data_IF_340649032010
#
_entry.id   IF_340649032010
#
_cell.length_a   1.000
_cell.length_b   1.000
_cell.length_c   1.000
_cell.angle_alpha   90.00
_cell.angle_beta   90.00
_cell.angle_gamma   90.00
#
_symmetry.space_group_name_H-M   'P 1'
#
loop_
_entity.id
_entity.type
_entity.pdbx_description
1 polymer ?
#
# COMPACT_ATOMS: atom_id res chain seq x y z
N UNK A 1 -8.01 -52.13 -64.39
CA UNK A 1 -6.83 -50.72 -64.49
C UNK A 1 -7.69 -49.58 -63.82
N UNK A 2 -7.33 -48.76 -62.93
CA UNK A 2 -7.15 -47.72 -62.50
C UNK A 2 -8.63 -48.00 -61.39
N UNK A 3 -8.42 -48.02 -59.62
CA UNK A 3 -8.25 -47.29 -59.16
C UNK A 3 -8.60 -46.09 -58.43
N UNK A 4 -9.09 -46.59 -57.02
CA UNK A 4 -9.63 -45.64 -56.00
C UNK A 4 -8.84 -45.42 -54.43
N UNK A 5 -8.22 -44.51 -54.38
CA UNK A 5 -7.42 -44.94 -52.77
C UNK A 5 -8.40 -43.89 -52.11
N UNK A 6 -8.47 -44.57 -50.78
CA UNK A 6 -9.54 -43.39 -50.17
C UNK A 6 -8.53 -43.60 -48.86
N UNK A 7 -7.33 -42.06 -48.80
CA UNK A 7 -7.19 -41.71 -48.02
C UNK A 7 -7.65 -41.44 -46.15
N UNK A 8 -7.27 -41.77 -45.00
CA UNK A 8 -7.52 -41.38 -43.93
C UNK A 8 -7.06 -40.57 -43.37
N UNK A 9 -7.21 -39.28 -43.37
CA UNK A 9 -6.84 -38.13 -42.69
C UNK A 9 -6.58 -38.67 -40.98
N UNK A 10 -5.19 -37.98 -40.77
CA UNK A 10 -4.73 -38.12 -38.78
C UNK A 10 -6.30 -37.34 -38.49
N UNK A 11 -6.58 -37.46 -37.08
CA UNK A 11 -7.67 -37.14 -36.03
C UNK A 11 -6.52 -35.84 -35.42
N UNK A 12 -7.09 -34.48 -35.42
CA UNK A 12 -6.67 -33.98 -34.96
C UNK A 12 -6.46 -33.98 -33.00
N UNK A 13 -5.26 -34.45 -32.95
CA UNK A 13 -5.43 -34.63 -30.97
C UNK A 13 -5.61 -32.89 -30.48
N UNK A 14 -6.33 -32.91 -29.56
CA UNK A 14 -6.30 -31.20 -29.17
C UNK A 14 -5.45 -31.52 -28.23
N UNK A 15 -4.44 -31.05 -28.06
CA UNK A 15 -3.33 -30.51 -27.20
C UNK A 15 -3.61 -30.83 -25.64
N UNK A 16 -3.47 -31.55 -24.89
CA UNK A 16 -3.74 -31.56 -23.28
C UNK A 16 -3.61 -30.76 -22.73
N UNK A 17 -4.23 -30.41 -21.55
CA UNK A 17 -4.43 -29.20 -20.61
C UNK A 17 -2.96 -29.59 -19.77
N UNK A 18 -2.12 -28.91 -19.59
CA UNK A 18 -0.70 -28.90 -19.01
C UNK A 18 -1.40 -28.39 -17.65
N UNK A 19 -1.47 -29.35 -16.12
CA UNK A 19 -2.18 -28.63 -14.83
C UNK A 19 -1.15 -27.47 -14.93
N UNK A 20 -1.49 -26.18 -14.44
CA UNK A 20 -1.15 -25.12 -13.66
C UNK A 20 -0.08 -25.47 -12.73
N UNK A 21 1.08 -25.41 -12.17
CA UNK A 21 1.49 -25.65 -11.28
C UNK A 21 1.08 -24.57 -10.25
N UNK A 22 1.15 -25.15 -8.61
CA UNK A 22 0.20 -24.92 -7.74
C UNK A 22 0.89 -23.27 -7.58
N UNK A 23 0.20 -21.77 -7.66
CA UNK A 23 0.87 -21.32 -7.03
C UNK A 23 0.82 -20.96 -5.67
N UNK A 24 1.73 -21.65 -5.01
CA UNK A 24 2.42 -21.63 -4.21
C UNK A 24 3.45 -20.15 -3.61
N UNK A 25 2.57 -18.81 -4.06
CA UNK A 25 2.69 -17.96 -2.94
C UNK A 25 2.66 -18.24 -1.05
N UNK A 26 4.22 -18.38 -0.92
CA UNK A 26 3.99 -18.74 0.85
C UNK A 26 3.39 -17.85 1.25
N UNK A 27 2.59 -18.71 2.36
CA UNK A 27 2.68 -17.77 3.40
C UNK A 27 3.49 -17.28 3.97
N UNK A 28 3.99 -16.14 4.45
CA UNK A 28 5.44 -15.76 4.54
C UNK A 28 5.26 -15.78 6.48
N UNK A 29 5.54 -17.26 6.95
CA UNK A 29 5.06 -17.81 7.81
C UNK A 29 4.58 -16.48 9.46
N UNK A 30 3.24 -16.30 10.17
CA UNK A 30 3.03 -15.30 10.84
C UNK A 30 3.09 -16.24 12.17
N UNK A 31 4.63 -17.26 11.90
CA UNK A 31 5.10 -17.83 13.15
C UNK A 31 6.51 -17.09 13.66
N UNK A 32 6.64 -16.91 14.34
CA UNK A 32 7.88 -16.46 15.22
C UNK A 32 8.20 -15.22 15.17
N UNK A 33 6.94 -13.71 15.75
CA UNK A 33 7.61 -12.44 16.30
C UNK A 33 7.06 -12.84 17.83
N UNK A 34 7.49 -13.56 18.08
CA UNK A 34 7.53 -13.50 19.64
C UNK A 34 8.27 -13.25 20.76
N UNK A 35 9.41 -13.01 20.22
CA UNK A 35 10.62 -12.60 20.95
C UNK A 35 11.51 -11.33 21.05
N UNK A 36 11.00 -10.09 21.20
CA UNK A 36 11.86 -9.25 21.56
C UNK A 36 11.20 -8.07 22.18
N UNK A 37 10.61 -7.89 23.39
CA UNK A 37 10.31 -6.67 24.12
C UNK A 37 10.53 -6.09 24.93
N UNK A 38 11.59 -5.90 24.86
CA UNK A 38 12.18 -4.68 25.70
C UNK A 38 12.78 -3.55 25.31
N UNK A 39 12.35 -3.39 23.83
CA UNK A 39 12.13 -2.03 23.10
C UNK A 39 11.45 -1.84 22.80
N UNK A 40 10.06 -1.00 22.89
CA UNK A 40 9.10 -0.27 21.97
C UNK A 40 9.07 -0.33 20.48
N UNK A 41 9.12 -1.97 19.76
CA UNK A 41 9.18 -2.42 18.25
C UNK A 41 9.02 -0.66 17.25
N UNK A 42 10.04 -0.56 16.59
CA UNK A 42 9.87 0.46 16.20
C UNK A 42 9.08 0.42 15.03
N UNK A 43 7.53 1.25 14.86
CA UNK A 43 7.11 0.56 14.34
C UNK A 43 6.88 1.44 12.98
N UNK A 44 6.97 0.96 11.79
CA UNK A 44 6.88 2.05 10.62
C UNK A 44 5.30 1.83 10.24
N UNK A 45 4.92 2.74 9.71
CA UNK A 45 3.99 2.97 8.62
C UNK A 45 4.21 3.37 7.09
N UNK A 46 3.90 2.54 6.42
CA UNK A 46 3.90 2.62 4.77
C UNK A 46 3.09 3.78 4.46
N UNK A 47 3.48 4.68 3.84
CA UNK A 47 2.48 6.09 3.30
C UNK A 47 2.58 6.33 2.07
N UNK A 48 2.81 4.94 1.07
CA UNK A 48 3.03 5.12 -0.33
C UNK A 48 4.07 5.17 -0.73
N UNK A 49 4.07 4.56 -2.19
CA UNK A 49 5.34 4.21 -3.01
C UNK A 49 6.88 3.94 -2.28
N UNK A 50 6.51 2.49 -1.45
CA UNK A 50 7.98 2.37 -0.25
C UNK A 50 8.72 3.50 0.37
N UNK A 51 7.79 4.68 0.94
CA UNK A 51 7.99 5.76 1.89
C UNK A 51 7.25 4.94 3.09
N UNK A 52 7.83 5.50 4.33
CA UNK A 52 7.67 5.21 5.52
C UNK A 52 8.29 6.02 6.62
N UNK A 53 6.77 6.48 7.36
CA UNK A 53 7.34 6.89 8.80
C UNK A 53 7.25 6.10 10.36
N UNK A 54 7.95 6.56 11.02
CA UNK A 54 7.78 6.33 12.59
C UNK A 54 6.54 6.93 13.14
N UNK A 55 5.65 5.31 13.18
CA UNK A 55 4.14 5.67 13.46
C UNK A 55 3.82 6.41 15.13
N UNK A 56 5.38 6.86 16.36
CA UNK A 56 5.57 7.26 17.33
C UNK A 56 5.60 8.20 17.08
N UNK A 57 5.20 8.99 16.08
CA UNK A 57 5.65 10.15 16.08
C UNK A 57 4.65 11.02 14.86
N UNK A 58 3.65 10.55 14.66
CA UNK A 58 2.38 11.05 13.41
C UNK A 58 1.51 11.88 14.73
N UNK A 59 1.08 12.78 14.81
CA UNK A 59 0.08 13.09 15.98
C UNK A 59 -0.98 13.42 14.75
N UNK A 60 -0.82 13.53 13.52
CA UNK A 60 -2.87 13.69 12.65
C UNK A 60 -2.36 13.08 11.32
N UNK A 61 -3.57 12.99 11.10
CA UNK A 61 -4.02 12.04 9.57
C UNK A 61 -4.74 13.23 9.35
N UNK A 62 -4.85 13.94 8.03
CA UNK A 62 -5.76 14.77 7.96
C UNK A 62 -6.26 15.07 5.83
N UNK A 63 -7.24 15.35 6.00
CA UNK A 63 -7.54 15.47 4.46
C UNK A 63 -6.97 16.68 3.67
N UNK A 64 -6.45 16.99 2.25
CA UNK A 64 -5.76 17.87 2.26
C UNK A 64 -6.86 19.02 1.46
N UNK A 65 -7.95 18.64 1.38
CA UNK A 65 -8.84 19.41 0.95
C UNK A 65 -8.91 20.98 0.89
N UNK A 66 -9.08 20.89 2.57
CA UNK A 66 -9.58 22.91 2.98
C UNK A 66 -8.62 23.96 2.32
N UNK A 67 -9.21 24.94 2.96
CA UNK A 67 -7.53 25.67 2.28
C UNK A 67 -6.87 26.00 3.43
N UNK A 68 -6.94 26.17 5.37
CA UNK A 68 -5.95 25.62 6.00
C UNK A 68 -4.77 24.56 5.76
N UNK A 69 -5.31 23.55 5.17
CA UNK A 69 -4.81 22.28 4.71
C UNK A 69 -3.67 22.83 3.36
N UNK A 70 -4.22 23.39 2.61
CA UNK A 70 -3.00 23.97 1.20
C UNK A 70 -2.15 24.62 2.05
N UNK A 71 -2.93 25.93 3.18
CA UNK A 71 -1.82 26.89 3.93
C UNK A 71 -0.75 25.95 4.77
N UNK A 72 -1.09 25.27 5.48
CA UNK A 72 -0.27 24.29 5.79
C UNK A 72 0.99 23.47 4.96
N UNK A 73 0.42 22.78 4.08
CA UNK A 73 1.49 22.42 3.24
C UNK A 73 2.27 23.42 2.86
N UNK A 74 1.79 24.56 2.37
CA UNK A 74 2.79 25.93 1.76
C UNK A 74 4.16 25.94 2.48
N UNK A 75 3.45 26.84 3.83
CA UNK A 75 3.98 27.07 5.58
C UNK A 75 5.02 25.77 5.89
N UNK A 76 5.11 24.62 5.25
CA UNK A 76 5.72 23.52 5.68
C UNK A 76 6.56 23.52 4.68
N UNK A 77 6.57 23.86 3.32
CA UNK A 77 7.22 24.07 2.09
C UNK A 77 8.45 24.94 2.44
N UNK A 78 7.63 26.30 2.80
CA UNK A 78 8.88 27.49 3.10
C UNK A 78 9.54 27.49 4.09
N UNK A 79 9.49 26.27 5.30
CA UNK A 79 10.16 26.27 6.63
C UNK A 79 11.09 24.75 5.62
N UNK A 80 11.00 24.64 5.07
CA UNK A 80 11.77 22.89 4.76
C UNK A 80 11.32 21.64 5.59
N UNK A 81 10.10 22.09 5.70
CA UNK A 81 9.53 20.29 6.68
C UNK A 81 8.64 19.84 5.74
N UNK A 82 8.51 19.93 4.59
CA UNK A 82 7.64 19.40 3.60
C UNK A 82 8.24 18.54 3.48
N UNK A 83 7.58 17.01 3.26
CA UNK A 83 8.08 15.27 3.04
C UNK A 83 6.95 15.35 1.82
N UNK A 84 7.51 14.92 0.61
CA UNK A 84 6.26 14.70 -0.54
C UNK A 84 6.37 13.62 -0.26
N UNK A 85 5.91 12.47 -0.26
CA UNK A 85 5.43 10.87 -0.44
C UNK A 85 4.76 10.58 -1.33
N UNK A 86 4.29 11.43 -2.50
CA UNK A 86 2.80 11.27 -3.65
C UNK A 86 3.75 10.68 -4.70
N UNK A 87 5.18 11.08 -5.03
CA UNK A 87 5.41 10.31 -6.18
C UNK A 87 4.79 11.07 -7.45
N UNK A 88 4.33 12.23 -7.74
CA UNK A 88 4.10 12.87 -8.29
C UNK A 88 2.40 12.45 -8.79
N UNK A 89 1.88 11.90 -7.84
CA UNK A 89 0.56 11.60 -7.76
C UNK A 89 -0.08 12.53 -6.91
N UNK A 90 -1.74 12.46 -6.80
CA UNK A 90 -2.72 13.28 -6.10
C UNK A 90 -2.30 13.36 -4.91
N UNK A 91 -2.21 14.15 -3.72
CA UNK A 91 -1.94 14.31 -2.61
C UNK A 91 -3.99 13.40 -2.18
N UNK A 92 -3.98 12.39 -1.14
CA UNK A 92 -4.97 12.50 -0.70
C UNK A 92 -5.12 11.76 0.70
N UNK A 93 -3.71 12.20 1.43
CA UNK A 93 -3.66 12.57 2.92
C UNK A 93 -2.79 13.66 2.75
N UNK A 94 -2.67 14.22 4.39
CA UNK A 94 -1.44 14.47 5.44
C UNK A 94 -1.32 14.18 6.31
N UNK A 95 -0.33 13.89 6.65
CA UNK A 95 0.56 13.17 8.17
C UNK A 95 1.12 14.56 8.67
N UNK A 96 0.90 15.15 9.66
CA UNK A 96 1.67 15.91 10.64
C UNK A 96 2.29 14.80 11.52
N UNK A 97 4.11 15.48 12.01
CA UNK A 97 4.76 14.98 13.29
C UNK A 97 4.61 15.36 13.77
N UNK A 98 4.97 15.17 15.12
CA UNK A 98 5.62 15.94 16.98
C UNK A 98 6.70 16.83 15.91
N UNK A 99 7.17 17.00 15.05
CA UNK A 99 8.80 17.69 14.35
C UNK A 99 8.60 19.10 13.80
N UNK A 100 6.93 18.93 14.04
CA UNK A 100 6.04 19.93 12.88
C UNK A 100 6.54 19.41 10.95
N UNK A 101 6.87 18.42 10.84
CA UNK A 101 7.21 17.93 9.85
C UNK A 101 5.38 17.59 8.71
N UNK A 102 5.21 17.62 7.62
CA UNK A 102 4.31 17.76 6.66
C UNK A 102 4.50 16.61 5.66
N UNK A 103 3.99 15.39 5.82
CA UNK A 103 4.45 14.17 4.67
C UNK A 103 3.17 14.36 4.26
N UNK A 104 3.35 14.76 3.05
CA UNK A 104 1.76 14.42 2.12
C UNK A 104 2.23 12.83 1.44
N UNK A 105 1.14 12.45 1.25
CA UNK A 105 0.25 10.74 1.27
C UNK A 105 -0.25 10.77 -0.07
N UNK A 106 -0.23 9.80 -0.74
CA UNK A 106 -0.79 9.26 -1.88
C UNK A 106 -2.01 8.27 -1.46
N UNK A 107 -2.04 8.25 -0.37
CA UNK A 107 -3.06 7.02 0.63
C UNK A 107 -4.18 8.01 0.86
N UNK A 108 -5.14 7.41 0.86
CA UNK A 108 -6.33 7.99 1.32
C UNK A 108 -6.35 7.86 3.54
N UNK A 109 -6.66 8.71 4.45
CA UNK A 109 -6.89 8.90 5.03
C UNK A 109 -6.92 7.50 5.72
N UNK A 110 -7.94 7.21 5.29
CA UNK A 110 -9.04 5.82 6.19
C UNK A 110 -8.12 4.51 5.76
N UNK A 111 -7.33 4.35 5.12
CA UNK A 111 -6.10 3.67 4.99
C UNK A 111 -4.88 3.62 5.84
N UNK A 112 -4.64 5.32 5.93
CA UNK A 112 -3.84 5.28 6.65
C UNK A 112 -4.17 5.06 8.80
N UNK A 113 -4.82 4.77 8.90
CA UNK A 113 -5.78 4.68 10.41
C UNK A 113 -6.18 3.38 10.21
N UNK A 114 -6.73 2.73 9.11
CA UNK A 114 -6.31 1.46 9.41
C UNK A 114 -5.28 0.31 9.28
N UNK A 115 -4.44 1.03 9.33
CA UNK A 115 -2.97 0.71 9.28
C UNK A 115 -1.87 0.88 10.66
N UNK A 116 -2.46 2.10 11.17
CA UNK A 116 -2.02 2.44 12.42
C UNK A 116 -2.62 1.46 13.63
N UNK A 117 -3.81 0.94 13.16
CA UNK A 117 -4.42 -0.51 14.46
C UNK A 117 -4.15 -0.05 15.73
N UNK A 118 -4.93 1.57 15.63
CA UNK A 118 -5.44 1.06 16.64
C UNK A 118 -7.24 1.40 16.55
N UNK A 119 -7.30 0.34 17.68
CA UNK A 119 -8.52 -0.13 17.76
C UNK A 119 -9.74 1.33 18.78
N UNK A 120 -9.26 2.47 18.61
CA UNK A 120 -10.17 3.46 18.63
C UNK A 120 -11.25 3.89 17.26
N UNK A 121 -12.82 2.92 17.74
CA UNK A 121 -13.39 3.08 16.28
C UNK A 121 -13.35 4.60 16.24
N UNK A 122 -13.33 4.74 15.24
CA UNK A 122 -12.98 5.89 13.72
C UNK A 122 -14.67 6.24 13.96
N UNK A 123 -15.27 7.38 14.74
CA UNK A 123 -16.76 7.03 15.29
C UNK A 123 -17.13 7.75 13.60
N UNK A 124 -16.62 8.02 12.33
CA UNK A 124 -16.34 8.54 11.00
C UNK A 124 -17.29 10.10 10.96
N UNK A 125 -17.01 10.91 12.03
CA UNK A 125 -17.52 12.27 12.23
C UNK A 125 -17.64 12.86 10.67
N UNK A 126 -18.87 14.06 10.22
CA UNK A 126 -19.34 14.26 9.13
C UNK A 126 -18.56 15.06 8.11
#
# INVERSE_FOLDING_TARGET
MSSEATDPRPRSGSPGRVPKPPVGGGKLGTADVASDRTHPALRLLNVGYANFVLVSRIVAVVSPQSAPMKRLREEAGARGKLVDATQGRRTRSILVTDSDHVVLSALNPETIVARLGTGAAFDGGP
#
